data_IF_943165010673
#
_entry.id   IF_943165010673
#
_cell.length_a   1.000
_cell.length_b   1.000
_cell.length_c   1.000
_cell.angle_alpha   90.00
_cell.angle_beta   90.00
_cell.angle_gamma   90.00
#
_symmetry.space_group_name_H-M   'P 1'
#
loop_
_entity.id
_entity.type
_entity.pdbx_description
1 polymer ?
#
# COMPACT_ATOMS: atom_id res chain seq x y z
N UNK A 1 25.04 -15.59 33.45
CA UNK A 1 25.01 -13.80 33.53
C UNK A 1 24.04 -13.58 32.40
N UNK A 2 22.46 -13.55 33.02
CA UNK A 2 21.51 -12.84 32.01
C UNK A 2 21.48 -11.50 31.78
N UNK A 3 22.05 -11.06 30.54
CA UNK A 3 21.78 -9.92 30.20
C UNK A 3 19.98 -9.57 29.80
N UNK A 4 19.82 -8.65 31.01
CA UNK A 4 17.72 -8.34 31.29
C UNK A 4 17.81 -6.88 29.91
N UNK A 5 18.15 -7.44 28.64
CA UNK A 5 17.48 -6.24 27.56
C UNK A 5 16.29 -5.51 28.26
N UNK A 6 16.49 -4.72 28.79
CA UNK A 6 15.25 -3.64 28.70
C UNK A 6 15.15 -2.97 27.71
N UNK A 7 14.28 -3.50 27.15
CA UNK A 7 13.73 -2.65 25.87
C UNK A 7 12.89 -0.99 26.39
N UNK A 8 13.88 -0.58 26.42
CA UNK A 8 13.26 1.13 26.80
C UNK A 8 12.33 1.55 26.02
N UNK A 9 10.99 1.74 26.31
CA UNK A 9 9.74 2.34 25.70
C UNK A 9 10.51 3.77 25.44
N UNK A 10 10.12 4.11 24.17
CA UNK A 10 10.44 5.60 23.59
C UNK A 10 9.51 6.38 24.45
N UNK A 11 10.02 7.32 25.44
CA UNK A 11 8.66 8.36 25.71
C UNK A 11 8.16 9.10 24.88
N UNK A 12 6.37 8.64 25.59
CA UNK A 12 5.41 8.95 24.48
C UNK A 12 5.54 10.64 23.94
N UNK A 13 5.89 11.12 22.35
CA UNK A 13 6.01 12.54 22.78
C UNK A 13 4.93 13.08 23.13
N UNK A 14 5.05 13.98 24.13
CA UNK A 14 3.28 14.43 24.88
C UNK A 14 3.02 15.09 23.73
N UNK A 15 1.41 15.18 23.84
CA UNK A 15 0.41 15.54 22.88
C UNK A 15 0.77 17.27 22.30
N UNK A 16 1.75 17.92 23.40
CA UNK A 16 2.12 19.50 22.83
C UNK A 16 3.12 19.38 22.22
N UNK A 17 4.13 18.63 21.68
CA UNK A 17 5.05 18.54 21.21
C UNK A 17 4.08 18.11 19.43
N UNK A 18 3.55 17.88 19.09
CA UNK A 18 2.27 17.76 17.59
C UNK A 18 2.80 19.52 17.28
N UNK A 19 2.74 19.61 16.09
CA UNK A 19 2.05 20.52 15.20
C UNK A 19 1.08 20.92 15.67
N UNK A 20 0.45 22.51 15.47
CA UNK A 20 -0.66 23.17 15.82
C UNK A 20 -1.30 22.15 15.04
N UNK A 21 -1.16 22.20 13.20
CA UNK A 21 -1.49 22.10 12.73
C UNK A 21 -2.77 20.47 12.64
N UNK A 22 -1.88 19.39 13.04
CA UNK A 22 -2.52 18.20 13.47
C UNK A 22 -3.26 18.32 14.76
N UNK A 23 -2.77 19.39 15.55
CA UNK A 23 -3.83 19.36 16.82
C UNK A 23 -5.28 19.69 16.53
N UNK A 24 -5.14 20.43 15.80
CA UNK A 24 -6.63 21.20 15.62
C UNK A 24 -7.47 19.92 14.47
N UNK A 25 -6.64 19.50 14.00
CA UNK A 25 -7.27 18.33 12.90
C UNK A 25 -7.71 17.24 13.85
N UNK A 26 -7.19 16.72 14.91
CA UNK A 26 -7.35 15.83 15.79
C UNK A 26 -8.64 16.22 16.88
N UNK A 27 -8.51 17.57 16.98
CA UNK A 27 -9.44 17.83 17.45
C UNK A 27 -11.11 18.03 17.11
N UNK A 28 -10.62 18.34 15.78
CA UNK A 28 -11.98 18.46 15.18
C UNK A 28 -12.64 17.07 14.95
N UNK A 29 -11.15 15.55 14.77
CA UNK A 29 -11.88 14.76 14.30
C UNK A 29 -12.87 13.96 15.66
N UNK A 30 -11.80 14.40 16.73
CA UNK A 30 -12.82 13.88 18.25
C UNK A 30 -13.74 14.23 18.11
N UNK A 31 -13.84 15.65 17.97
CA UNK A 31 -15.42 16.47 18.51
C UNK A 31 -16.90 15.74 17.01
N UNK A 32 -16.17 15.00 15.90
CA UNK A 32 -16.79 14.75 14.70
C UNK A 32 -17.27 13.20 15.41
N UNK A 33 -16.79 12.43 16.24
CA UNK A 33 -16.06 11.15 16.63
C UNK A 33 -17.54 10.91 18.10
N UNK A 34 -17.41 12.04 18.57
CA UNK A 34 -18.06 12.06 19.84
C UNK A 34 -19.11 12.55 19.55
N UNK A 35 -19.52 13.85 18.52
CA UNK A 35 -20.71 13.81 17.85
C UNK A 35 -21.60 12.75 17.18
N UNK A 36 -21.00 11.91 16.40
CA UNK A 36 -21.28 11.12 16.19
C UNK A 36 -22.48 9.66 16.83
N UNK A 37 -21.66 9.40 18.05
CA UNK A 37 -21.89 8.68 19.22
C UNK A 37 -22.83 9.34 19.66
N UNK A 38 -23.06 10.75 20.00
CA UNK A 38 -24.31 10.87 20.62
C UNK A 38 -25.38 11.38 19.78
N UNK A 39 -25.03 11.12 18.83
CA UNK A 39 -26.46 10.88 17.33
C UNK A 39 -27.22 9.60 17.06
N UNK A 40 -26.36 8.69 16.99
CA UNK A 40 -26.48 7.23 16.99
C UNK A 40 -27.27 6.92 18.38
N UNK A 41 -26.72 7.48 19.44
CA UNK A 41 -27.29 7.34 20.73
C UNK A 41 -28.95 8.08 20.87
N UNK A 42 -28.82 9.10 20.54
CA UNK A 42 -30.32 9.82 19.91
C UNK A 42 -30.95 9.39 19.33
N UNK A 43 -30.18 8.45 18.02
CA UNK A 43 -31.24 8.08 17.29
C UNK A 43 -32.02 7.19 17.63
N UNK A 44 -30.87 5.94 18.11
CA UNK A 44 -31.51 4.45 19.02
C UNK A 44 -32.70 4.86 20.04
N UNK A 45 -32.92 6.06 20.80
CA UNK A 45 -33.88 6.25 21.68
C UNK A 45 -35.08 6.85 20.69
N UNK A 46 -34.47 7.55 19.36
CA UNK A 46 -35.98 8.13 18.57
C UNK A 46 -36.47 7.25 18.13
N UNK A 47 -36.10 6.22 17.77
CA UNK A 47 -36.57 4.57 17.14
C UNK A 47 -37.26 3.99 18.31
N UNK A 48 -36.58 3.85 19.25
CA UNK A 48 -37.17 2.57 20.76
C UNK A 48 -38.82 3.89 20.79
N UNK A 49 -38.52 5.24 21.19
CA UNK A 49 -39.96 5.70 21.08
C UNK A 49 -40.84 5.73 19.97
N UNK A 50 -40.27 5.65 18.47
CA UNK A 50 -41.54 5.09 17.67
C UNK A 50 -41.96 3.81 17.97
N UNK A 51 -40.84 3.32 18.15
CA UNK A 51 -41.76 1.43 18.38
C UNK A 51 -42.85 1.31 19.52
N UNK A 52 -42.08 2.06 20.87
CA UNK A 52 -43.09 2.34 21.89
C UNK A 52 -44.78 2.76 20.99
N UNK A 53 -44.39 3.73 20.03
CA UNK A 53 -45.46 4.80 20.20
C UNK A 53 -46.51 3.84 19.19
N UNK A 54 -45.63 3.05 18.37
CA UNK A 54 -46.55 2.32 17.87
C UNK A 54 -47.13 1.11 18.29
N UNK A 55 -46.47 0.69 19.17
CA UNK A 55 -47.42 -0.51 20.37
C UNK A 55 -48.26 0.37 21.08
N UNK A 56 -48.42 1.38 21.16
CA UNK A 56 -49.44 1.80 22.17
C UNK A 56 -50.55 2.59 21.03
N UNK A 57 -50.39 2.15 20.07
CA UNK A 57 -51.44 2.05 18.53
C UNK A 57 -52.75 2.14 19.35
N UNK A 58 -53.40 3.24 18.78
CA UNK A 58 -55.25 3.11 19.33
C UNK A 58 -55.84 2.13 18.42
N UNK A 59 -56.46 1.26 18.84
CA UNK A 59 -56.98 -0.18 18.14
C UNK A 59 -58.25 0.92 17.35
N UNK A 60 -58.40 0.49 16.12
CA UNK A 60 -59.25 1.41 15.49
C UNK A 60 -60.80 1.04 16.25
N UNK A 61 -61.31 1.38 16.45
CA UNK A 61 -62.71 1.02 17.51
C UNK A 61 -63.32 2.17 17.26
N UNK A 62 -64.67 2.04 17.80
CA UNK A 62 -65.95 3.58 17.23
C UNK A 62 -65.62 4.05 18.76
N UNK A 63 -64.93 4.01 19.41
CA UNK A 63 -64.78 4.57 20.40
C UNK A 63 -63.46 5.61 20.48
N UNK A 64 -62.42 5.67 20.03
CA UNK A 64 -61.46 6.54 20.00
C UNK A 64 -61.63 8.02 19.41
N UNK A 65 -61.59 8.85 20.40
CA UNK A 65 -61.52 10.34 19.89
C UNK A 65 -60.85 10.43 18.88
N UNK A 66 -61.75 11.26 17.69
CA UNK A 66 -60.72 12.15 16.83
C UNK A 66 -60.01 13.06 17.34
N UNK A 67 -59.91 13.52 18.58
CA UNK A 67 -58.71 14.30 19.56
C UNK A 67 -57.25 13.36 19.74
N UNK A 68 -57.71 12.00 20.39
CA UNK A 68 -56.46 11.19 20.21
C UNK A 68 -56.05 10.65 19.41
N UNK A 69 -56.90 10.64 17.74
CA UNK A 69 -56.26 10.14 16.56
C UNK A 69 -55.03 11.05 15.82
N UNK A 70 -55.78 13.03 16.31
CA UNK A 70 -54.69 13.96 15.89
C UNK A 70 -53.77 13.88 16.62
N UNK A 71 -53.62 13.23 18.31
CA UNK A 71 -52.54 13.68 18.77
C UNK A 71 -51.31 12.71 18.93
N UNK A 72 -52.04 11.34 18.26
CA UNK A 72 -51.17 10.17 18.08
C UNK A 72 -50.61 10.38 16.68
N UNK A 73 -50.80 11.44 15.52
CA UNK A 73 -50.45 11.08 14.18
C UNK A 73 -49.67 12.61 14.28
N UNK A 74 -49.97 13.69 15.69
CA UNK A 74 -48.84 14.86 15.70
C UNK A 74 -47.73 14.18 16.47
N UNK A 75 -47.72 13.16 17.25
CA UNK A 75 -46.67 12.55 18.09
C UNK A 75 -45.78 11.67 17.40
N UNK A 76 -46.26 11.17 16.10
CA UNK A 76 -45.65 10.46 15.47
C UNK A 76 -44.94 11.07 14.19
N UNK A 77 -45.84 11.67 13.47
CA UNK A 77 -45.21 13.38 12.99
C UNK A 77 -43.81 13.78 13.34
N UNK A 78 -43.85 14.16 14.80
CA UNK A 78 -42.73 15.14 15.39
C UNK A 78 -41.53 13.78 15.79
N UNK A 79 -41.64 12.85 16.44
CA UNK A 79 -40.85 11.73 16.41
C UNK A 79 -39.80 11.28 14.81
N UNK A 80 -40.67 11.30 13.89
CA UNK A 80 -39.99 10.99 12.32
C UNK A 80 -39.42 12.00 12.27
N UNK A 81 -39.60 13.63 12.15
CA UNK A 81 -38.96 15.10 11.90
C UNK A 81 -37.79 14.38 12.90
N UNK A 82 -37.98 14.28 14.12
CA UNK A 82 -36.58 14.45 15.19
C UNK A 82 -35.68 13.46 14.31
N UNK A 83 -36.01 12.10 13.83
CA UNK A 83 -35.43 11.42 12.88
C UNK A 83 -34.65 11.38 11.80
N UNK A 84 -35.30 12.48 11.25
CA UNK A 84 -34.92 12.76 9.62
C UNK A 84 -33.95 13.92 9.71
N UNK A 85 -33.91 14.47 11.06
CA UNK A 85 -33.13 15.91 11.79
C UNK A 85 -31.57 14.60 11.99
N UNK A 86 -32.00 14.10 12.75
CA UNK A 86 -30.72 13.43 13.20
C UNK A 86 -30.12 12.67 11.81
N UNK A 87 -30.84 12.37 11.10
CA UNK A 87 -29.86 11.49 10.09
C UNK A 87 -29.47 12.57 9.20
N UNK A 88 -29.85 13.76 9.06
CA UNK A 88 -29.21 14.94 8.02
C UNK A 88 -28.16 15.34 8.82
N UNK A 89 -28.36 15.06 10.27
CA UNK A 89 -26.81 15.71 10.62
C UNK A 89 -25.25 14.30 10.64
N UNK A 90 -26.01 12.99 10.79
CA UNK A 90 -24.87 11.97 10.82
C UNK A 90 -24.67 12.47 9.48
N UNK A 91 -25.25 12.64 8.14
CA UNK A 91 -24.70 12.68 6.72
C UNK A 91 -23.80 13.08 6.72
N UNK A 92 -23.71 14.70 7.35
CA UNK A 92 -22.99 16.15 7.62
C UNK A 92 -21.59 15.44 8.17
N UNK A 93 -21.69 15.16 9.49
CA UNK A 93 -20.90 14.57 9.87
C UNK A 93 -19.68 13.52 9.22
N UNK A 94 -20.23 12.59 8.76
CA UNK A 94 -19.77 11.63 7.93
C UNK A 94 -18.69 12.07 6.72
N UNK A 95 -19.74 13.64 5.93
CA UNK A 95 -18.63 13.35 5.08
C UNK A 95 -17.30 14.75 5.27
N UNK A 96 -18.00 15.50 7.05
CA UNK A 96 -16.57 16.30 7.32
C UNK A 96 -15.62 15.49 8.07
N UNK A 97 -15.75 14.24 8.22
CA UNK A 97 -15.13 12.82 8.67
C UNK A 97 -14.30 12.86 7.35
N UNK A 98 -14.85 12.50 6.12
CA UNK A 98 -14.01 12.09 5.10
C UNK A 98 -13.52 12.91 4.30
N UNK A 99 -13.66 14.38 4.47
CA UNK A 99 -12.87 15.80 4.12
C UNK A 99 -11.50 15.37 4.96
N UNK A 100 -12.00 15.43 6.39
CA UNK A 100 -10.61 15.86 7.34
C UNK A 100 -9.67 14.97 7.44
N UNK A 101 -10.03 13.05 6.69
CA UNK A 101 -8.93 11.85 6.85
C UNK A 101 -7.99 11.89 6.34
N UNK A 102 -8.60 12.33 4.98
CA UNK A 102 -7.11 12.28 4.05
C UNK A 102 -6.00 12.99 4.45
N UNK A 103 -6.47 14.81 4.29
CA UNK A 103 -5.04 15.74 4.93
C UNK A 103 -4.33 15.39 6.30
N UNK A 104 -5.57 14.99 7.61
CA UNK A 104 -4.92 14.33 8.58
C UNK A 104 -4.15 13.50 8.50
N UNK A 105 -4.04 12.42 7.60
CA UNK A 105 -3.11 11.35 7.52
C UNK A 105 -2.25 11.64 6.81
N UNK A 106 -2.10 12.51 6.07
CA UNK A 106 -0.89 13.02 5.25
C UNK A 106 -0.29 13.87 6.04
N UNK A 107 -0.41 14.47 6.92
CA UNK A 107 0.13 15.60 7.35
C UNK A 107 0.95 14.59 9.17
N UNK A 108 -0.33 13.58 9.08
CA UNK A 108 0.14 13.13 10.63
C UNK A 108 1.63 11.68 10.21
N UNK A 109 1.31 11.25 8.45
CA UNK A 109 2.44 10.48 8.04
C UNK A 109 3.89 11.36 8.08
N UNK A 110 3.38 12.65 7.60
CA UNK A 110 4.30 13.78 7.52
C UNK A 110 5.26 13.97 8.65
N UNK A 111 4.42 14.39 9.89
CA UNK A 111 5.35 14.16 11.14
C UNK A 111 5.77 12.75 11.97
N UNK A 112 5.22 11.91 11.48
CA UNK A 112 5.93 10.51 12.11
C UNK A 112 7.24 10.37 11.60
N UNK A 113 7.53 11.10 9.95
CA UNK A 113 8.89 10.54 8.92
C UNK A 113 9.51 11.54 9.70
N UNK A 114 9.14 12.45 10.34
CA UNK A 114 10.09 13.73 11.00
C UNK A 114 10.83 13.09 12.54
N UNK A 115 10.10 12.85 13.02
CA UNK A 115 9.56 11.88 14.28
C UNK A 115 10.22 10.82 15.03
N UNK A 116 10.34 9.82 13.78
CA UNK A 116 10.70 8.42 13.40
C UNK A 116 11.45 8.24 12.41
N UNK A 117 13.07 8.29 12.93
CA UNK A 117 14.14 7.99 11.62
C UNK A 117 13.93 6.69 11.78
N UNK A 118 13.71 5.55 11.94
CA UNK A 118 13.49 4.33 11.70
C UNK A 118 12.57 3.53 10.70
N UNK A 119 11.67 4.58 11.60
CA UNK A 119 10.00 4.67 10.37
C UNK A 119 10.23 5.23 9.56
N UNK A 120 10.69 6.20 8.73
CA UNK A 120 11.51 6.80 7.80
C UNK A 120 12.11 6.14 6.84
N UNK A 121 13.44 5.46 7.68
CA UNK A 121 14.18 4.56 6.71
C UNK A 121 13.02 3.82 6.45
N UNK A 122 12.29 2.97 6.63
CA UNK A 122 12.04 1.84 6.34
C UNK A 122 10.88 2.26 5.46
N UNK A 123 10.45 3.58 5.38
CA UNK A 123 9.35 3.77 4.73
C UNK A 123 10.11 4.15 3.28
N UNK A 124 11.47 4.39 3.13
CA UNK A 124 12.32 4.89 1.97
C UNK A 124 12.58 3.89 1.62
N UNK A 125 13.12 2.71 1.94
CA UNK A 125 13.00 1.14 1.46
C UNK A 125 12.30 0.60 0.73
N UNK A 126 11.09 1.21 0.82
CA UNK A 126 9.70 0.85 -0.37
C UNK A 126 9.87 0.94 -1.57
N UNK A 127 11.41 2.37 -1.88
CA UNK A 127 11.74 2.57 -3.45
C UNK A 127 12.50 1.10 -3.60
N UNK A 128 12.97 0.43 -3.41
CA UNK A 128 13.91 -0.45 -3.62
C UNK A 128 12.29 -1.66 -4.41
N UNK A 129 11.46 -1.66 -4.15
CA UNK A 129 10.24 -2.50 -4.48
C UNK A 129 10.39 -1.51 -5.94
N UNK A 130 10.19 -0.90 -6.67
CA UNK A 130 10.03 -0.30 -8.02
C UNK A 130 11.73 -0.63 -8.46
N UNK A 131 12.64 -0.83 -7.96
CA UNK A 131 13.54 -1.31 -8.79
C UNK A 131 13.77 -2.71 -8.79
N UNK A 132 13.55 -2.94 -7.57
CA UNK A 132 13.23 -4.96 -7.98
C UNK A 132 12.59 -5.45 -8.87
N UNK A 133 11.08 -4.93 -9.29
CA UNK A 133 10.34 -5.03 -10.22
C UNK A 133 10.65 -4.75 -11.40
N UNK A 134 11.27 -3.54 -12.44
CA UNK A 134 11.94 -3.40 -13.24
C UNK A 134 12.77 -4.33 -13.72
N UNK A 135 14.03 -4.55 -12.65
CA UNK A 135 14.77 -5.78 -12.84
C UNK A 135 14.34 -7.44 -12.61
N UNK A 136 12.76 -7.10 -12.46
CA UNK A 136 12.67 -8.58 -12.60
C UNK A 136 12.26 -8.64 -14.14
N UNK A 137 11.65 -7.89 -14.68
CA UNK A 137 11.28 -7.64 -16.34
C UNK A 137 12.51 -7.53 -16.99
N UNK A 138 13.55 -7.29 -17.06
CA UNK A 138 14.83 -6.80 -17.61
C UNK A 138 15.09 -8.98 -17.84
N UNK A 139 15.15 -8.98 -16.38
CA UNK A 139 15.75 -10.79 -16.21
C UNK A 139 14.75 -11.44 -17.02
N UNK A 140 13.44 -11.56 -16.84
CA UNK A 140 12.42 -12.23 -18.04
C UNK A 140 12.88 -12.07 -19.46
N UNK A 141 13.21 -10.81 -19.51
CA UNK A 141 13.70 -10.60 -21.18
C UNK A 141 14.98 -11.09 -21.47
N UNK A 142 15.65 -10.60 -20.79
CA UNK A 142 17.19 -11.80 -21.04
C UNK A 142 16.82 -12.81 -21.22
N UNK A 143 16.58 -13.65 -19.98
CA UNK A 143 15.87 -14.85 -20.50
C UNK A 143 15.42 -15.24 -21.70
N UNK A 144 14.33 -14.47 -21.86
CA UNK A 144 14.35 -15.10 -23.29
C UNK A 144 14.93 -14.61 -24.90
N UNK A 145 15.47 -13.63 -24.53
CA UNK A 145 16.58 -13.77 -25.55
C UNK A 145 17.75 -15.02 -25.38
N UNK A 146 18.33 -14.99 -24.11
CA UNK A 146 18.86 -16.32 -23.95
C UNK A 146 18.91 -17.84 -24.06
N UNK A 147 17.31 -18.15 -24.37
CA UNK A 147 16.30 -19.05 -24.64
C UNK A 147 16.09 -19.32 -26.24
N UNK A 148 16.24 -17.84 -26.87
CA UNK A 148 16.43 -17.96 -28.22
C UNK A 148 17.73 -18.42 -28.91
N UNK A 149 18.74 -17.90 -28.34
CA UNK A 149 19.94 -17.90 -28.88
C UNK A 149 20.62 -19.76 -28.24
N UNK A 150 20.11 -20.24 -27.64
CA UNK A 150 20.60 -21.24 -27.11
C UNK A 150 19.77 -22.33 -28.31
N UNK A 151 18.74 -22.14 -28.73
CA UNK A 151 18.07 -22.81 -29.81
C UNK A 151 18.71 -22.67 -30.71
N UNK A 152 19.70 -21.67 -31.57
CA UNK A 152 20.31 -21.31 -32.36
C UNK A 152 21.31 -22.50 -32.35
N UNK A 153 22.07 -22.47 -31.06
CA UNK A 153 22.88 -23.17 -30.93
C UNK A 153 22.98 -25.00 -31.54
N UNK A 154 21.66 -25.31 -30.42
CA UNK A 154 21.23 -26.37 -30.73
C UNK A 154 21.11 -26.78 -31.91
N UNK A 155 20.42 -25.83 -33.11
CA UNK A 155 20.46 -26.27 -34.51
C UNK A 155 21.45 -26.73 -34.97
N UNK A 156 22.81 -26.01 -34.82
CA UNK A 156 24.35 -25.45 -35.65
C UNK A 156 24.91 -26.92 -35.14
N UNK A 157 24.87 -26.96 -33.45
CA UNK A 157 25.48 -28.55 -33.22
C UNK A 157 24.76 -29.61 -33.62
N UNK A 158 23.62 -29.66 -33.63
CA UNK A 158 22.68 -30.80 -34.23
C UNK A 158 23.15 -31.22 -35.79
N UNK A 159 23.34 -30.16 -36.28
CA UNK A 159 24.09 -29.83 -37.99
C UNK A 159 25.34 -30.77 -37.96
N UNK A 160 26.21 -29.98 -36.88
CA UNK A 160 27.94 -30.61 -36.76
C UNK A 160 27.57 -32.21 -36.19
N UNK A 161 26.83 -32.32 -35.21
CA UNK A 161 26.54 -33.64 -35.00
C UNK A 161 26.46 -34.84 -36.01
N UNK A 162 25.44 -34.11 -36.48
CA UNK A 162 25.07 -35.09 -38.02
C UNK A 162 25.57 -35.23 -39.34
N UNK A 163 27.08 -34.59 -39.02
CA UNK A 163 28.29 -35.04 -39.95
C UNK A 163 28.64 -35.19 -39.64
N UNK A 164 29.05 -35.88 -38.19
CA UNK A 164 30.01 -36.47 -38.01
C UNK A 164 31.27 -35.83 -37.59
N UNK A 165 31.17 -34.15 -37.65
CA UNK A 165 32.12 -33.60 -37.03
C UNK A 165 33.31 -33.99 -36.07
N UNK A 166 34.64 -33.48 -35.96
CA UNK A 166 35.35 -33.93 -34.78
C UNK A 166 35.65 -32.75 -33.91
N UNK A 167 35.16 -31.57 -34.46
CA UNK A 167 35.34 -29.85 -34.29
C UNK A 167 34.34 -28.90 -34.46
N UNK A 168 33.74 -28.42 -34.05
CA UNK A 168 32.79 -27.24 -34.09
C UNK A 168 33.22 -26.49 -35.48
N UNK A 169 32.44 -26.29 -35.78
CA UNK A 169 32.66 -25.43 -37.18
C UNK A 169 32.17 -23.93 -37.01
N UNK A 170 32.56 -22.99 -37.86
CA UNK A 170 32.71 -21.84 -37.93
C UNK A 170 30.76 -21.19 -37.54
N UNK A 171 29.99 -22.27 -38.11
CA UNK A 171 28.71 -21.35 -37.25
C UNK A 171 28.35 -21.98 -36.02
N UNK A 172 28.75 -23.15 -35.83
CA UNK A 172 28.42 -23.02 -33.94
C UNK A 172 29.27 -22.18 -33.57
N UNK A 173 30.53 -21.82 -33.92
CA UNK A 173 31.52 -21.13 -33.05
C UNK A 173 30.61 -19.72 -32.99
N UNK A 174 30.07 -19.40 -34.04
CA UNK A 174 29.59 -18.06 -34.11
C UNK A 174 28.06 -17.93 -33.29
N UNK A 175 27.15 -19.12 -33.24
CA UNK A 175 26.14 -19.23 -32.10
C UNK A 175 26.53 -19.32 -31.08
N UNK A 176 27.83 -20.16 -30.18
CA UNK A 176 27.84 -20.10 -28.95
C UNK A 176 28.75 -18.89 -28.66
N UNK A 177 29.23 -17.98 -29.28
CA UNK A 177 29.48 -16.21 -29.24
C UNK A 177 28.22 -15.87 -28.99
N UNK A 178 27.35 -15.54 -29.55
CA UNK A 178 26.38 -15.15 -29.56
C UNK A 178 25.71 -15.72 -28.55
N UNK A 179 25.82 -16.79 -27.82
CA UNK A 179 24.81 -17.19 -26.56
C UNK A 179 25.80 -16.95 -25.52
N UNK A 180 27.25 -16.57 -25.63
CA UNK A 180 27.48 -16.17 -24.54
C UNK A 180 27.63 -15.01 -24.28
N UNK A 181 27.70 -13.89 -25.18
CA UNK A 181 27.14 -12.42 -24.91
C UNK A 181 25.48 -12.38 -24.37
N UNK A 182 24.76 -13.49 -24.54
CA UNK A 182 23.23 -13.13 -23.69
C UNK A 182 23.75 -13.86 -22.35
N UNK A 183 24.44 -14.71 -22.55
CA UNK A 183 24.88 -15.53 -20.87
C UNK A 183 25.27 -14.41 -19.87
N UNK A 184 26.36 -13.56 -20.65
CA UNK A 184 26.95 -12.33 -19.65
C UNK A 184 26.03 -11.31 -19.26
N UNK A 185 25.04 -10.93 -19.96
CA UNK A 185 23.74 -10.21 -19.94
C UNK A 185 22.77 -10.56 -18.74
N UNK A 186 22.84 -11.90 -19.03
CA UNK A 186 21.60 -12.64 -17.61
C UNK A 186 22.22 -12.87 -16.64
N UNK A 187 23.31 -13.57 -16.52
CA UNK A 187 24.01 -13.71 -15.14
C UNK A 187 23.81 -12.55 -14.40
N UNK A 188 24.36 -11.06 -15.17
CA UNK A 188 24.97 -9.60 -14.76
C UNK A 188 23.38 -9.01 -14.45
N UNK A 189 22.26 -9.27 -15.07
CA UNK A 189 20.77 -8.44 -14.71
C UNK A 189 20.44 -9.28 -13.50
N UNK A 190 20.66 -10.66 -13.45
CA UNK A 190 20.19 -11.33 -11.79
C UNK A 190 20.90 -11.47 -10.68
N UNK A 191 22.63 -10.59 -10.78
CA UNK A 191 23.27 -10.08 -9.76
C UNK A 191 22.85 -8.91 -9.51
N UNK A 192 22.30 -7.84 -10.22
CA UNK A 192 21.79 -6.66 -9.92
C UNK A 192 20.28 -6.68 -9.56
N UNK A 193 19.90 -7.82 -10.11
CA UNK A 193 18.17 -7.93 -9.29
C UNK A 193 18.40 -8.03 -7.78
N UNK A 194 19.17 -9.32 -7.29
CA UNK A 194 19.76 -9.70 -6.04
C UNK A 194 20.21 -8.53 -5.21
N UNK A 195 21.02 -7.62 -5.87
CA UNK A 195 21.49 -6.54 -5.34
C UNK A 195 20.53 -5.46 -4.73
N UNK A 196 19.43 -5.29 -5.18
CA UNK A 196 18.24 -4.76 -4.57
C UNK A 196 17.71 -5.09 -3.57
N UNK A 197 17.38 -6.73 -3.63
CA UNK A 197 17.26 -7.22 -2.61
C UNK A 197 17.98 -7.24 -1.36
N UNK A 198 19.31 -7.34 -1.29
CA UNK A 198 20.26 -7.01 -0.43
C UNK A 198 19.97 -5.72 -0.06
N UNK A 199 20.23 -4.62 -0.63
CA UNK A 199 20.25 -3.43 -0.16
C UNK A 199 18.92 -3.07 0.62
N UNK A 200 17.90 -3.64 0.12
CA UNK A 200 16.48 -3.51 0.87
C UNK A 200 16.77 -3.96 2.40
N UNK A 201 17.10 -5.36 2.76
CA UNK A 201 17.58 -6.12 3.56
C UNK A 201 18.53 -4.93 4.23
N UNK A 202 19.85 -4.08 4.08
CA UNK A 202 20.35 -3.88 5.23
C UNK A 202 19.49 -2.05 5.26
N UNK A 203 18.84 -1.88 4.56
CA UNK A 203 17.78 -0.10 4.74
C UNK A 203 17.17 -0.80 6.07
N UNK A 204 16.47 -1.73 6.13
CA UNK A 204 15.42 -2.47 6.84
C UNK A 204 16.07 -2.85 8.12
N UNK A 205 17.12 -2.70 7.95
CA UNK A 205 17.71 -3.92 9.33
C UNK A 205 17.38 -2.89 10.64
N UNK A 206 17.54 -3.58 11.94
CA UNK A 206 16.88 -2.62 12.86
C UNK A 206 15.53 -1.49 12.55
N UNK A 207 15.00 -1.30 12.07
CA UNK A 207 13.53 -0.96 11.95
C UNK A 207 12.35 -2.03 12.15
N UNK A 208 11.27 -1.29 11.88
CA UNK A 208 10.03 -2.27 11.83
C UNK A 208 9.71 -2.84 11.12
N UNK A 209 10.61 -2.41 9.37
CA UNK A 209 10.04 -3.35 8.59
C UNK A 209 11.24 -4.18 8.22
N UNK A 210 11.59 -5.14 9.39
CA UNK A 210 13.13 -5.82 9.37
C UNK A 210 12.81 -7.43 8.65
N UNK A 211 11.48 -7.47 9.18
CA UNK A 211 11.13 -8.62 8.69
C UNK A 211 10.51 -9.04 6.73
N UNK A 212 10.40 -7.98 6.56
CA UNK A 212 10.56 -7.54 4.98
C UNK A 212 11.49 -8.27 4.13
N UNK A 213 11.33 -9.34 3.41
CA UNK A 213 12.46 -9.55 2.12
C UNK A 213 12.03 -9.19 0.71
N UNK A 214 12.75 -8.73 -0.14
CA UNK A 214 12.84 -9.21 -1.08
C UNK A 214 13.11 -10.41 -1.90
N UNK A 215 12.29 -10.90 -2.75
CA UNK A 215 12.75 -12.41 -3.14
C UNK A 215 14.20 -11.89 -3.73
N UNK A 216 15.08 -13.25 -3.72
CA UNK A 216 16.45 -13.43 -4.71
C UNK A 216 16.32 -14.57 -5.50
N UNK A 217 16.74 -14.18 -7.04
CA UNK A 217 17.29 -15.57 -7.66
C UNK A 217 18.52 -16.23 -7.13
N UNK A 218 18.28 -17.69 -7.22
CA UNK A 218 19.57 -18.52 -7.92
C UNK A 218 20.37 -17.63 -8.70
N UNK A 219 22.20 -17.87 -8.44
CA UNK A 219 23.00 -17.59 -9.47
C UNK A 219 22.67 -18.91 -10.42
N UNK A 220 22.48 -18.62 -12.05
CA UNK A 220 22.28 -19.87 -12.42
C UNK A 220 23.67 -19.77 -13.67
N UNK A 221 24.50 -19.27 -13.29
CA UNK A 221 25.70 -19.08 -13.77
C UNK A 221 25.97 -18.96 -15.68
N UNK A 222 25.09 -18.82 -16.18
CA UNK A 222 25.16 -19.09 -17.72
C UNK A 222 26.41 -19.07 -18.47
N UNK A 223 27.36 -17.80 -17.57
CA UNK A 223 28.68 -17.43 -18.44
C UNK A 223 29.38 -18.90 -18.81
N UNK A 224 29.69 -19.49 -17.58
CA UNK A 224 30.06 -20.48 -16.88
C UNK A 224 29.65 -21.55 -17.55
N UNK A 225 28.80 -22.06 -18.22
CA UNK A 225 27.96 -23.26 -18.77
C UNK A 225 28.45 -23.10 -20.56
N UNK A 226 28.42 -21.62 -20.74
CA UNK A 226 28.32 -21.51 -22.10
C UNK A 226 29.99 -21.36 -22.60
N UNK A 227 30.74 -21.21 -21.52
CA UNK A 227 32.54 -21.26 -22.16
C UNK A 227 32.31 -22.98 -21.75
N UNK A 228 32.07 -23.71 -20.90
CA UNK A 228 32.22 -25.09 -21.46
C UNK A 228 31.39 -25.95 -22.65
N UNK A 229 30.53 -25.33 -23.12
CA UNK A 229 30.34 -25.49 -24.42
C UNK A 229 31.23 -25.36 -26.11
N UNK A 230 31.92 -24.25 -25.68
CA UNK A 230 32.90 -24.11 -26.73
C UNK A 230 34.35 -24.65 -26.48
N UNK A 231 34.69 -25.86 -24.86
CA UNK A 231 35.68 -26.62 -25.09
C UNK A 231 35.25 -28.03 -25.42
N UNK A 232 33.51 -28.14 -25.96
CA UNK A 232 33.48 -29.61 -25.98
C UNK A 232 33.11 -30.15 -27.31
N UNK A 233 33.02 -31.45 -27.63
CA UNK A 233 33.33 -32.03 -29.18
C UNK A 233 31.70 -31.51 -29.76
N UNK A 234 31.53 -31.69 -30.83
CA UNK A 234 29.58 -31.33 -31.11
C UNK A 234 28.31 -32.67 -30.71
N UNK A 235 28.71 -33.60 -30.04
CA UNK A 235 27.92 -34.76 -29.75
C UNK A 235 27.61 -34.07 -28.25
N UNK A 236 29.10 -33.73 -27.44
CA UNK A 236 28.93 -33.53 -25.92
C UNK A 236 28.22 -31.79 -25.54
N UNK A 237 28.64 -31.00 -26.79
CA UNK A 237 27.81 -29.55 -26.78
C UNK A 237 26.22 -29.93 -26.56
N UNK A 238 26.39 -30.61 -28.20
CA UNK A 238 24.65 -30.54 -28.44
C UNK A 238 23.82 -31.26 -26.80
N UNK A 239 24.65 -32.61 -26.25
CA UNK A 239 23.65 -33.18 -25.10
C UNK A 239 23.80 -32.52 -24.17
N UNK A 240 24.79 -31.04 -23.71
CA UNK A 240 24.74 -30.55 -23.01
C UNK A 240 24.01 -28.87 -23.11
N UNK A 241 23.70 -28.81 -24.36
CA UNK A 241 22.93 -27.44 -24.81
C UNK A 241 21.39 -28.35 -24.36
N UNK A 242 21.39 -29.09 -24.93
CA UNK A 242 19.49 -30.05 -24.36
C UNK A 242 19.35 -29.82 -23.11
N UNK A 243 20.50 -29.98 -22.53
CA UNK A 243 20.06 -30.44 -21.01
C UNK A 243 19.77 -29.05 -20.50
N UNK A 244 20.41 -27.88 -20.51
CA UNK A 244 20.33 -26.52 -20.25
C UNK A 244 18.69 -25.79 -20.64
N UNK A 245 18.75 -26.63 -22.12
CA UNK A 245 17.08 -25.93 -22.44
C UNK A 245 16.33 -26.54 -21.87
N UNK A 246 15.91 -27.64 -21.16
CA UNK A 246 15.39 -28.54 -20.78
C UNK A 246 15.26 -28.01 -18.87
N UNK A 247 16.67 -27.83 -18.87
CA UNK A 247 16.61 -26.86 -17.48
C UNK A 247 15.88 -25.30 -16.98
N UNK A 248 16.01 -24.97 -18.36
CA UNK A 248 15.49 -23.50 -18.76
C UNK A 248 14.28 -23.29 -18.53
N UNK A 249 13.61 -24.13 -19.61
CA UNK A 249 12.12 -24.39 -19.78
C UNK A 249 11.41 -24.62 -18.77
N UNK A 250 11.61 -26.23 -18.28
CA UNK A 250 11.16 -26.49 -17.38
C UNK A 250 11.08 -25.82 -15.61
N UNK A 251 12.20 -25.72 -15.65
CA UNK A 251 12.66 -25.15 -14.05
C UNK A 251 12.84 -23.90 -13.86
N UNK A 252 13.52 -23.14 -14.44
CA UNK A 252 13.93 -21.86 -14.50
C UNK A 252 12.71 -20.96 -15.17
N UNK A 253 12.55 -20.69 -15.65
CA UNK A 253 11.17 -19.68 -16.11
C UNK A 253 9.67 -20.08 -15.40
N UNK A 254 9.58 -21.37 -14.97
CA UNK A 254 8.66 -21.23 -13.96
C UNK A 254 9.08 -20.50 -12.72
N UNK A 255 10.53 -20.57 -12.25
CA UNK A 255 10.71 -20.05 -10.89
C UNK A 255 10.54 -18.66 -10.82
N UNK A 256 10.88 -18.03 -12.23
CA UNK A 256 10.82 -16.60 -12.54
C UNK A 256 9.32 -15.89 -12.58
N UNK A 257 8.53 -16.67 -12.42
CA UNK A 257 7.16 -16.31 -12.31
C UNK A 257 6.86 -17.15 -10.85
N UNK A 258 7.82 -17.45 -10.18
CA UNK A 258 6.82 -17.64 -9.02
C UNK A 258 7.12 -17.09 -8.21
N UNK A 259 8.82 -16.47 -8.39
CA UNK A 259 9.49 -15.26 -7.12
C UNK A 259 8.72 -13.69 -7.63
N UNK A 260 8.21 -13.73 -8.49
CA UNK A 260 6.88 -12.70 -8.69
C UNK A 260 5.94 -12.18 -7.42
N UNK A 261 5.16 -13.70 -7.46
CA UNK A 261 4.12 -13.61 -6.50
C UNK A 261 4.85 -13.49 -4.89
N UNK A 262 5.89 -14.26 -5.08
CA UNK A 262 6.55 -13.85 -3.46
C UNK A 262 6.82 -12.66 -3.56
N UNK A 263 7.33 -11.28 -4.29
CA UNK A 263 7.65 -10.15 -4.34
C UNK A 263 6.31 -9.58 -3.96
N UNK A 264 5.48 -9.78 -4.59
CA UNK A 264 4.13 -9.02 -4.21
C UNK A 264 3.57 -9.21 -3.12
N UNK A 265 3.76 -10.67 -2.78
CA UNK A 265 3.41 -10.77 -0.82
C UNK A 265 4.81 -9.96 -0.11
N UNK A 266 5.72 -9.48 -0.58
CA UNK A 266 6.23 -8.90 0.54
C UNK A 266 6.32 -7.04 0.23
N UNK A 267 5.50 -6.94 -0.87
CA UNK A 267 5.58 -5.62 -1.10
C UNK A 267 4.14 -4.99 -0.23
N UNK A 268 3.14 -6.02 0.04
CA UNK A 268 1.82 -6.02 0.21
C UNK A 268 1.95 -6.01 2.22
N UNK A 269 3.25 -6.88 2.49
CA UNK A 269 3.75 -6.43 3.90
C UNK A 269 4.26 -5.58 4.30
N UNK A 270 5.09 -5.08 3.66
CA UNK A 270 5.89 -3.50 3.30
C UNK A 270 4.64 -2.35 3.77
N UNK A 271 3.48 -2.35 2.88
CA UNK A 271 2.56 -1.37 2.41
C UNK A 271 1.83 -1.92 4.34
N UNK A 272 1.36 -2.86 4.52
CA UNK A 272 0.77 -3.06 5.55
C UNK A 272 1.46 -2.62 7.21
N UNK A 273 2.49 -2.95 7.15
CA UNK A 273 3.66 -2.21 8.37
C UNK A 273 3.56 -1.08 8.25
N UNK A 274 3.72 -0.19 7.17
CA UNK A 274 3.71 1.13 7.05
C UNK A 274 2.25 1.93 7.42
N UNK A 275 1.01 1.20 7.23
CA UNK A 275 -0.27 1.50 7.75
C UNK A 275 -0.62 0.99 8.68
N UNK A 276 -0.17 0.27 9.39
CA UNK A 276 -0.53 -0.28 10.89
C UNK A 276 0.23 0.43 11.65
N UNK A 277 1.49 0.83 11.87
CA UNK A 277 2.18 1.83 12.20
C UNK A 277 1.09 3.39 12.38
N UNK A 278 0.77 3.85 11.44
CA UNK A 278 -0.21 5.19 11.18
C UNK A 278 -0.95 4.77 11.93
N UNK A 279 -2.22 3.84 11.42
CA UNK A 279 -3.07 3.69 12.54
C UNK A 279 -3.29 3.59 13.81
N UNK A 280 -2.08 3.05 14.36
CA UNK A 280 -1.96 2.59 15.38
C UNK A 280 -1.85 4.16 16.22
N UNK A 281 -0.69 4.95 15.61
CA UNK A 281 -0.41 6.25 15.66
C UNK A 281 -1.72 7.34 15.93
N UNK A 282 -2.41 6.86 14.87
CA UNK A 282 -3.61 8.11 14.72
C UNK A 282 -4.87 7.70 16.12
N UNK A 283 -4.97 6.54 15.96
CA UNK A 283 -5.58 5.61 17.44
C UNK A 283 -5.80 6.16 18.29
N UNK A 284 -4.13 6.07 18.91
CA UNK A 284 -3.42 6.67 20.09
C UNK A 284 -3.94 8.38 20.25
N UNK A 285 -3.38 8.96 18.76
CA UNK A 285 -3.96 10.37 19.26
C UNK A 285 -5.64 10.81 19.31
N UNK A 286 -6.15 10.30 18.65
CA UNK A 286 -7.74 10.34 18.67
C UNK A 286 -8.08 10.19 19.90
N UNK A 287 -8.02 9.04 20.45
CA UNK A 287 -8.25 8.59 21.74
C UNK A 287 -8.17 9.51 23.04
N UNK A 288 -6.41 10.35 22.82
CA UNK A 288 -6.33 11.49 23.79
C UNK A 288 -7.10 11.99 23.04
N UNK A 289 -7.15 12.91 22.47
CA UNK A 289 -8.19 13.95 22.12
C UNK A 289 -9.69 13.96 22.45
N UNK A 290 -9.83 13.03 22.33
CA UNK A 290 -11.19 12.81 22.59
C UNK A 290 -11.64 12.69 24.40
N UNK A 291 -10.59 12.42 25.07
CA UNK A 291 -10.26 12.51 26.53
C UNK A 291 -10.16 13.88 27.16
N UNK A 292 -9.50 14.47 26.24
CA UNK A 292 -8.77 15.66 26.75
C UNK A 292 -8.71 16.76 26.12
N UNK A 293 -9.68 16.98 24.95
CA UNK A 293 -9.88 17.94 23.60
C UNK A 293 -10.72 18.45 23.19
N UNK A 294 -11.66 17.25 23.27
CA UNK A 294 -13.24 17.57 23.08
C UNK A 294 -13.93 18.75 24.36
N UNK A 295 -14.83 20.04 24.08
CA UNK A 295 -15.29 20.43 24.77
C UNK A 295 -16.70 19.91 25.10
N UNK A 296 -17.42 20.35 25.93
CA UNK A 296 -18.91 20.32 25.99
C UNK A 296 -19.22 21.73 24.95
N UNK A 297 -19.36 21.49 23.86
CA UNK A 297 -19.81 22.29 22.77
C UNK A 297 -21.40 22.09 22.27
N UNK A 298 -22.22 22.96 21.91
CA UNK A 298 -23.10 22.70 21.21
C UNK A 298 -22.76 21.98 19.62
N UNK A 299 -23.34 20.78 19.30
CA UNK A 299 -22.93 19.77 18.26
C UNK A 299 -23.59 20.89 17.15
N UNK A 300 -24.28 21.36 16.57
CA UNK A 300 -24.69 21.99 15.42
C UNK A 300 -23.47 23.42 15.24
N UNK A 301 -23.26 23.92 16.41
CA UNK A 301 -22.19 25.29 15.97
C UNK A 301 -20.91 24.34 15.80
N UNK A 302 -20.43 23.78 16.28
CA UNK A 302 -19.26 23.47 16.24
C UNK A 302 -19.27 22.30 14.96
N UNK A 303 -20.35 21.55 14.46
CA UNK A 303 -19.99 20.96 12.79
C UNK A 303 -20.49 21.79 11.69
N UNK A 304 -21.03 23.00 12.15
CA UNK A 304 -21.17 24.13 11.34
C UNK A 304 -19.17 24.45 10.94
N UNK A 305 -18.68 24.97 11.96
CA UNK A 305 -17.14 25.69 12.07
C UNK A 305 -16.75 24.65 11.57
N UNK A 306 -16.37 23.28 11.60
CA UNK A 306 -15.53 22.12 11.17
C UNK A 306 -16.10 22.42 9.73
N UNK A 307 -16.99 22.67 9.08
CA UNK A 307 -17.14 22.35 7.42
C UNK A 307 -16.79 23.57 6.98
N UNK A 308 -17.03 24.95 7.67
CA UNK A 308 -16.10 25.87 7.40
C UNK A 308 -14.72 26.29 7.44
N UNK A 309 -13.93 25.70 8.12
CA UNK A 309 -12.72 25.20 8.16
C UNK A 309 -11.69 24.28 6.69
N UNK A 310 -12.56 23.27 6.84
CA UNK A 310 -12.50 22.49 6.22
C UNK A 310 -12.88 22.94 4.32
N UNK A 311 -13.68 23.75 3.99
CA UNK A 311 -13.72 24.72 2.89
C UNK A 311 -12.57 25.43 2.56
N UNK A 312 -12.40 26.59 4.07
CA UNK A 312 -11.59 27.13 3.27
C UNK A 312 -10.33 26.85 3.32
N UNK A 313 -9.65 25.50 3.39
CA UNK A 313 -8.51 24.75 3.44
C UNK A 313 -8.48 24.06 1.97
N UNK A 314 -9.61 23.39 1.76
CA UNK A 314 -9.49 23.33 0.27
C UNK A 314 -9.59 24.45 -0.26
N UNK A 315 -10.37 25.65 -0.30
CA UNK A 315 -9.83 26.44 -1.39
C UNK A 315 -8.82 26.46 -1.54
N UNK A 316 -8.02 27.04 -0.17
CA UNK A 316 -6.76 27.79 -0.16
C UNK A 316 -5.88 26.53 -1.01
N UNK A 317 -5.77 25.49 -0.59
CA UNK A 317 -5.45 24.22 -1.60
C UNK A 317 -5.57 24.54 -3.01
N UNK A 318 -6.62 24.60 -3.51
CA UNK A 318 -7.09 24.87 -5.08
C UNK A 318 -6.17 26.02 -5.55
N UNK A 319 -6.23 27.73 -4.43
CA UNK A 319 -5.53 28.61 -5.32
C UNK A 319 -4.38 28.07 -4.98
N UNK A 320 -3.55 27.57 -3.93
CA UNK A 320 -2.00 27.78 -4.45
C UNK A 320 -1.61 26.53 -5.23
N UNK A 321 -2.78 25.57 -6.31
CA UNK A 321 -1.99 25.06 -7.10
C UNK A 321 -2.42 25.18 -8.69
N UNK A 322 -2.76 26.65 -8.50
CA UNK A 322 -3.02 27.50 -9.70
C UNK A 322 -2.08 28.43 -10.10
N UNK A 323 -1.39 27.69 -11.06
CA UNK A 323 -0.20 28.76 -11.65
C UNK A 323 -0.53 30.26 -11.85
N UNK A 324 -0.18 31.09 -10.41
CA UNK A 324 -0.45 32.52 -10.80
C UNK A 324 0.67 33.02 -11.83
N UNK A 325 0.28 32.85 -13.43
CA UNK A 325 1.04 33.80 -14.09
C UNK A 325 0.52 35.12 -14.39
N UNK A 326 0.56 35.83 -13.78
CA UNK A 326 0.53 37.38 -13.72
C UNK A 326 0.25 37.91 -15.24
N UNK A 327 -0.71 38.16 -16.08
CA UNK A 327 -0.97 38.32 -17.53
C UNK A 327 -0.09 40.02 -17.21
N UNK A 328 1.40 39.96 -17.32
CA UNK A 328 2.09 41.27 -17.76
C UNK A 328 1.51 41.09 -19.00
N UNK A 329 0.83 42.66 -18.87
CA UNK A 329 0.49 43.38 -20.56
C UNK A 329 1.64 43.84 -20.68
N UNK A 330 2.54 43.52 -21.53
CA UNK A 330 3.40 44.76 -22.20
C UNK A 330 2.95 45.08 -22.73
N UNK A 331 3.23 46.98 -22.19
CA UNK A 331 3.29 48.22 -23.06
C UNK A 331 3.77 48.44 -23.77
#
# INVERSE_FOLDING_TARGET
MSQTTTISTPAQPSFTELPEVIRDMLRDEANLSTARHVLEDARNDAVGRVEKLRSERPKISFLVSKKQREEFAAASEAIQRQIDLIDAMLGRVAKARDRLQSPLRGTLLNHMQEADPLYRQGLRAGRFHEHWRRGHSIVADRLRGFMRDLKTVRTALTNDAGRGLSSLSEESNWAITTLHGASIELDREIDALNHWGAEHTRCVQGTPFSRVHLPTLEKWSCTARTVSLSKSTPAAALASTEAIFTEFSEYRQPSLDTIIGMFQAAADEHGQIAEMRLRQRWSQLLNYAECHLVADAELEPTLTAIEHRLSSAEHARLTAQLPFVPFTSER
#
